data_IF_808015662241
#
_entry.id   IF_808015662241
#
_cell.length_a   1.000
_cell.length_b   1.000
_cell.length_c   1.000
_cell.angle_alpha   90.00
_cell.angle_beta   90.00
_cell.angle_gamma   90.00
#
_symmetry.space_group_name_H-M   'P 1'
#
loop_
_entity.id
_entity.type
_entity.pdbx_description
1 polymer ?
#
# COMPACT_ATOMS: atom_id res chain seq x y z
N UNK A 1 15.23 6.75 12.02
CA UNK A 1 14.21 5.60 11.35
C UNK A 1 12.70 6.11 11.38
N UNK A 2 11.80 5.81 10.26
CA UNK A 2 11.03 6.75 10.24
C UNK A 2 9.48 5.54 8.91
N UNK A 3 8.09 5.71 9.94
CA UNK A 3 6.90 4.96 9.26
C UNK A 3 5.98 6.12 8.87
N UNK A 4 5.86 6.03 7.58
CA UNK A 4 4.38 6.90 6.97
C UNK A 4 3.16 5.80 6.61
N UNK A 5 1.85 6.26 7.36
CA UNK A 5 1.02 5.89 6.79
C UNK A 5 0.21 6.65 6.06
N UNK A 6 -0.54 5.98 4.98
CA UNK A 6 -1.37 7.10 3.68
C UNK A 6 -3.07 7.31 4.26
N UNK A 7 -3.67 6.77 5.15
CA UNK A 7 -4.77 6.15 5.73
C UNK A 7 -5.55 6.21 4.27
N UNK A 8 -6.73 6.00 3.89
CA UNK A 8 -7.64 6.45 2.58
C UNK A 8 -7.19 7.12 1.77
N UNK A 9 -6.68 6.83 0.75
CA UNK A 9 -6.58 8.24 -0.75
C UNK A 9 -6.43 7.27 -2.26
N UNK A 10 -6.96 7.89 -2.82
CA UNK A 10 -6.17 8.00 -4.39
C UNK A 10 -4.84 7.78 -4.48
N UNK A 11 -3.95 7.24 -5.57
CA UNK A 11 -2.53 8.18 -5.83
C UNK A 11 -2.43 9.41 -5.43
N UNK A 12 -1.34 10.07 -4.44
CA UNK A 12 -1.03 11.16 -4.76
C UNK A 12 0.47 11.14 -4.39
N UNK A 13 0.74 12.49 -4.92
CA UNK A 13 2.31 12.65 -5.49
C UNK A 13 2.83 13.33 -3.73
N UNK A 14 1.84 14.14 -2.85
CA UNK A 14 1.93 13.85 -1.28
C UNK A 14 2.33 12.91 -0.64
N UNK A 15 1.83 11.47 -0.84
CA UNK A 15 2.54 10.52 0.17
C UNK A 15 3.28 10.24 -0.61
N UNK A 16 3.98 10.70 -1.99
CA UNK A 16 5.31 10.12 -2.33
C UNK A 16 6.62 10.95 -1.32
N UNK A 17 5.95 12.35 -1.44
CA UNK A 17 6.54 13.42 -0.76
C UNK A 17 7.00 13.36 0.56
N UNK A 18 5.54 13.16 1.19
CA UNK A 18 5.66 12.39 2.87
C UNK A 18 6.48 11.39 3.30
N UNK A 19 6.40 10.11 2.35
CA UNK A 19 7.49 9.16 2.27
C UNK A 19 8.75 9.09 2.24
N UNK A 20 9.33 10.16 1.51
CA UNK A 20 10.82 10.27 0.79
C UNK A 20 11.95 9.92 2.24
N UNK A 21 12.86 9.40 1.71
CA UNK A 21 14.05 9.05 2.92
C UNK A 21 12.61 8.02 4.44
N UNK A 22 11.51 7.63 4.01
CA UNK A 22 11.60 6.57 5.16
C UNK A 22 11.56 5.15 4.71
N UNK A 23 11.83 4.42 6.04
CA UNK A 23 12.32 2.94 5.72
C UNK A 23 10.82 2.45 5.81
N UNK A 24 9.51 2.62 6.05
CA UNK A 24 8.11 1.73 5.68
C UNK A 24 7.74 2.92 5.50
N UNK A 25 6.63 2.49 4.31
CA UNK A 25 5.33 2.98 3.96
C UNK A 25 4.28 2.17 4.33
N UNK A 26 3.20 2.09 5.10
CA UNK A 26 1.91 1.64 5.78
C UNK A 26 1.01 2.15 4.37
N UNK A 27 0.49 1.60 3.47
CA UNK A 27 -0.27 2.19 1.96
C UNK A 27 -1.61 1.02 2.15
N UNK A 28 -2.90 2.00 1.60
CA UNK A 28 -4.04 1.52 1.57
C UNK A 28 -4.00 1.09 0.01
N UNK A 29 -4.61 -0.46 -0.05
CA UNK A 29 -5.01 -0.81 -1.44
C UNK A 29 -5.82 -1.72 -1.73
N UNK A 30 -7.42 -0.48 -1.54
CA UNK A 30 -8.38 -0.84 -1.92
C UNK A 30 -9.01 -1.62 -3.61
N UNK A 31 -8.29 -1.07 -4.08
CA UNK A 31 -8.02 -2.32 -5.64
C UNK A 31 -7.43 -3.12 -5.79
N UNK A 32 -7.43 -3.79 -6.89
CA UNK A 32 -6.51 -4.82 -7.91
C UNK A 32 -6.02 -3.90 -9.19
N UNK A 33 -4.59 -4.45 -9.39
CA UNK A 33 -4.18 -3.93 -10.81
C UNK A 33 -5.35 -4.40 -11.59
N UNK A 34 -5.00 -3.30 -12.55
CA UNK A 34 -6.60 -3.24 -13.79
C UNK A 34 -7.89 -2.49 -13.11
N UNK A 35 -8.16 -2.01 -12.00
CA UNK A 35 -9.20 -1.44 -11.13
C UNK A 35 -8.68 0.11 -11.28
N UNK A 36 -7.68 0.70 -11.74
CA UNK A 36 -7.33 1.46 -11.05
C UNK A 36 -8.25 3.17 -11.34
N UNK A 37 -8.91 3.17 -12.72
CA UNK A 37 -10.08 3.83 -12.82
C UNK A 37 -11.15 3.78 -11.72
N UNK A 38 -11.42 2.45 -11.39
CA UNK A 38 -12.85 2.47 -10.59
C UNK A 38 -12.44 3.07 -9.24
N UNK A 39 -10.93 2.38 -8.81
CA UNK A 39 -10.64 2.62 -7.54
C UNK A 39 -10.38 4.44 -7.12
N UNK A 40 -9.93 5.17 -8.18
CA UNK A 40 -9.71 6.72 -7.72
C UNK A 40 -10.72 7.35 -7.99
N UNK A 41 -11.80 6.66 -8.66
CA UNK A 41 -13.13 6.65 -8.60
C UNK A 41 -13.96 7.40 -7.44
N UNK A 42 -13.85 6.80 -6.68
CA UNK A 42 -14.34 6.61 -4.73
C UNK A 42 -13.20 6.95 -4.21
N UNK A 43 -11.68 6.74 -4.20
CA UNK A 43 -10.40 7.58 -3.38
C UNK A 43 -10.08 6.71 -2.96
N UNK A 44 -9.65 5.71 -3.72
CA UNK A 44 -8.62 4.62 -3.33
C UNK A 44 -8.00 4.43 -4.00
N UNK A 45 -7.06 3.46 -3.97
CA UNK A 45 -5.22 2.97 -4.36
C UNK A 45 -5.60 1.92 -4.77
N UNK A 46 -5.02 1.24 -5.88
CA UNK A 46 -4.26 0.01 -6.13
C UNK A 46 -3.54 -0.46 -5.76
N UNK A 47 -2.77 -1.60 -5.47
CA UNK A 47 -1.77 -2.27 -5.26
C UNK A 47 -0.68 -1.47 -5.66
N UNK A 48 -0.63 -1.71 -7.75
CA UNK A 48 0.22 -1.30 -8.27
C UNK A 48 -0.08 0.53 -7.70
N UNK A 49 -0.67 1.31 -7.57
CA UNK A 49 -0.38 2.51 -6.86
C UNK A 49 0.63 2.88 -6.16
N UNK A 50 0.12 1.91 -5.17
CA UNK A 50 0.99 1.82 -3.73
C UNK A 50 2.80 0.86 -3.93
N UNK A 51 2.83 0.48 -5.24
CA UNK A 51 4.18 -0.13 -5.65
C UNK A 51 4.96 0.69 -5.90
N UNK A 52 4.00 1.52 -6.82
CA UNK A 52 4.57 2.77 -7.25
C UNK A 52 5.28 4.12 -6.71
N UNK A 53 4.20 4.30 -6.13
CA UNK A 53 4.70 5.49 -4.67
C UNK A 53 5.48 4.80 -4.16
N UNK A 54 5.96 3.75 -3.58
CA UNK A 54 6.73 3.54 -2.41
C UNK A 54 8.14 3.27 -3.80
N UNK A 55 8.20 3.05 -4.76
CA UNK A 55 9.58 3.42 -5.80
C UNK A 55 9.92 5.02 -6.26
N UNK A 56 9.10 5.59 -6.17
CA UNK A 56 9.08 6.94 -6.04
C UNK A 56 9.33 8.30 -4.87
N UNK A 57 8.88 7.09 -3.55
CA UNK A 57 9.27 7.80 -2.72
C UNK A 57 10.92 7.31 -1.98
N UNK A 58 11.20 6.01 -2.88
CA UNK A 58 12.73 5.30 -2.11
C UNK A 58 12.13 4.38 -0.90
N UNK A 59 11.47 4.17 -0.65
CA UNK A 59 10.88 3.19 0.02
C UNK A 59 11.49 2.22 0.50
N UNK A 60 12.28 1.31 1.41
CA UNK A 60 12.60 0.14 1.64
C UNK A 60 11.55 -1.48 1.50
N UNK A 61 10.95 -0.71 2.51
CA UNK A 61 9.24 -1.60 3.03
C UNK A 61 8.19 -0.96 2.38
N UNK A 62 7.12 -2.11 2.17
CA UNK A 62 5.79 -1.66 2.09
C UNK A 62 4.86 -2.91 2.90
N UNK A 63 3.80 -1.97 3.60
CA UNK A 63 2.78 -2.48 4.17
C UNK A 63 1.98 -2.25 3.82
N UNK A 64 1.11 -2.89 2.27
CA UNK A 64 -0.06 -2.74 2.30
C UNK A 64 -1.10 -3.27 3.37
N UNK A 65 -2.66 -2.33 3.31
CA UNK A 65 -3.82 -2.49 4.55
C UNK A 65 -4.73 -2.42 3.72
N UNK A 66 -5.71 -2.69 4.16
CA UNK A 66 -7.08 -1.96 3.25
C UNK A 66 -7.53 -2.40 2.28
N UNK A 67 -7.11 -3.92 1.53
CA UNK A 67 -7.68 -4.57 0.36
C UNK A 67 -8.56 -5.80 1.55
N UNK A 68 -9.00 -6.27 0.74
CA UNK A 68 -10.08 -7.17 1.13
C UNK A 68 -9.71 -8.53 0.73
N UNK A 69 -9.12 -9.18 2.01
CA UNK A 69 -9.35 -10.87 2.38
C UNK A 69 -8.63 -11.51 1.42
N UNK A 70 -7.84 -11.22 0.55
CA UNK A 70 -7.08 -11.75 -0.46
C UNK A 70 -5.32 -11.47 -0.61
N UNK A 71 -4.22 -12.15 -0.42
CA UNK A 71 -3.26 -11.67 -0.38
C UNK A 71 -2.81 -11.36 -1.51
N UNK A 72 -2.36 -9.89 -1.59
CA UNK A 72 -1.93 -9.15 -3.03
C UNK A 72 -0.70 -9.90 -3.77
N UNK A 73 -0.95 -10.10 -5.18
CA UNK A 73 0.06 -10.89 -5.77
C UNK A 73 1.28 -9.25 -6.07
N UNK A 74 2.36 -9.83 -5.55
CA UNK A 74 3.86 -8.82 -5.73
C UNK A 74 4.27 -8.95 -6.51
N UNK A 75 5.12 -7.90 -7.62
CA UNK A 75 5.73 -8.01 -8.59
C UNK A 75 7.42 -7.53 -8.13
N UNK A 76 8.30 -8.42 -8.87
CA UNK A 76 9.45 -8.15 -7.93
C UNK A 76 10.41 -6.95 -7.46
N UNK A 77 11.25 -7.21 -6.72
CA UNK A 77 12.22 -6.01 -6.20
C UNK A 77 11.28 -4.83 -5.17
N UNK A 78 10.70 -5.81 -4.12
CA UNK A 78 10.07 -4.61 -2.72
C UNK A 78 9.80 -5.73 -2.01
N UNK A 79 10.54 -5.48 -0.80
CA UNK A 79 10.47 -6.58 0.17
C UNK A 79 8.58 -6.22 1.04
N UNK A 80 7.74 -6.84 1.03
CA UNK A 80 6.55 -6.76 1.42
C UNK A 80 6.28 -7.38 3.09
N UNK A 81 5.99 -6.53 3.63
CA UNK A 81 5.69 -6.91 5.44
C UNK A 81 3.79 -6.95 5.72
N UNK A 82 4.05 -7.81 5.59
CA UNK A 82 2.46 -8.31 5.76
C UNK A 82 2.07 -8.11 7.57
N UNK A 83 1.14 -7.37 7.83
CA UNK A 83 0.22 -7.87 9.51
C UNK A 83 0.22 -9.36 9.56
N UNK A 84 0.90 -9.95 10.38
CA UNK A 84 0.26 -11.68 10.63
C UNK A 84 -1.36 -11.63 10.79
N UNK A 85 -2.11 -12.92 9.83
CA UNK A 85 -3.57 -12.94 9.95
C UNK A 85 -3.49 -13.02 11.78
N UNK A 86 -4.62 -12.28 12.23
CA UNK A 86 -4.57 -12.11 13.71
C UNK A 86 -5.32 -13.74 13.72
N UNK A 87 -4.78 -14.94 14.60
CA UNK A 87 -5.36 -16.72 14.34
C UNK A 87 -7.14 -15.88 15.12
N UNK A 88 -7.83 -17.00 14.04
CA UNK A 88 -8.89 -17.16 14.20
C UNK A 88 -9.84 -17.14 15.49
N UNK A 89 -10.44 -16.15 15.89
CA UNK A 89 -11.30 -15.57 16.96
C UNK A 89 -12.22 -16.15 16.99
N UNK A 90 -11.60 -17.47 17.65
CA UNK A 90 -12.82 -18.94 18.11
C UNK A 90 -13.26 -18.41 19.30
N UNK A 91 -14.70 -17.91 18.97
CA UNK A 91 -16.04 -17.80 19.62
C UNK A 91 -16.65 -18.98 20.49
#
# INVERSE_FOLDING_TARGET
>A
RCVVYSSDTAPSDEVVELARGCDLLIHEVSGNPGQEEEAHKVGHSTTRDAVEIAKKAGVKLLMPIHFYIEQPTVPPGVSLVLPTPCGRLVL
#
